data_IF_521034849141
#
_entry.id   IF_521034849141
#
_cell.length_a   1.000
_cell.length_b   1.000
_cell.length_c   1.000
_cell.angle_alpha   90.00
_cell.angle_beta   90.00
_cell.angle_gamma   90.00
#
_symmetry.space_group_name_H-M   'P 1'
#
loop_
_entity.id
_entity.type
_entity.pdbx_description
1 polymer ?
#
# COMPACT_ATOMS: atom_id res chain seq x y z
N UNK A 1 -1.17 9.33 26.32
CA UNK A 1 -2.80 9.36 25.49
C UNK A 1 -2.80 9.61 24.49
N UNK A 2 -2.26 10.76 24.16
CA UNK A 2 -2.68 11.75 22.34
C UNK A 2 -2.25 10.86 21.33
N UNK A 3 -1.77 10.48 21.31
CA UNK A 3 -1.17 9.30 20.25
C UNK A 3 -1.80 7.95 20.31
N UNK A 4 -2.09 7.48 21.17
CA UNK A 4 -3.39 6.27 21.26
C UNK A 4 -5.08 7.21 20.85
N UNK A 5 -5.33 8.26 20.90
CA UNK A 5 -6.33 8.83 20.46
C UNK A 5 -6.27 8.85 19.16
N UNK A 6 -4.97 9.81 18.50
CA UNK A 6 -5.05 10.23 17.24
C UNK A 6 -5.28 8.48 16.19
N UNK A 7 -4.66 7.65 16.66
CA UNK A 7 -4.42 6.43 16.26
C UNK A 7 -5.98 5.57 16.34
N UNK A 8 -6.98 5.89 17.40
CA UNK A 8 -8.34 5.45 17.35
C UNK A 8 -9.32 6.21 16.23
N UNK A 9 -8.73 7.34 15.44
CA UNK A 9 -9.41 7.98 14.69
C UNK A 9 -9.87 9.25 15.41
N UNK A 10 -9.41 9.68 16.93
CA UNK A 10 -10.21 11.13 17.15
C UNK A 10 -9.58 12.28 16.39
N UNK A 11 -10.48 13.23 15.94
CA UNK A 11 -10.36 14.58 15.33
C UNK A 11 -9.35 14.90 16.17
N UNK A 12 -8.68 16.30 15.30
CA UNK A 12 -7.87 17.19 16.03
C UNK A 12 -8.58 17.89 16.81
N UNK A 13 -9.99 18.56 16.54
CA UNK A 13 -10.46 19.23 17.71
C UNK A 13 -10.68 18.64 19.22
N UNK A 14 -11.20 17.49 19.16
CA UNK A 14 -11.31 16.74 20.31
C UNK A 14 -9.69 16.65 20.99
N UNK A 15 -8.54 15.93 20.17
CA UNK A 15 -7.07 16.14 20.98
C UNK A 15 -6.99 17.34 21.41
N UNK A 16 -7.20 18.58 20.97
CA UNK A 16 -7.32 20.30 21.00
C UNK A 16 -7.95 20.18 22.55
N UNK A 17 -9.07 20.15 22.45
CA UNK A 17 -9.87 20.12 23.47
C UNK A 17 -8.99 19.57 25.00
N UNK A 18 -9.24 18.19 24.43
CA UNK A 18 -8.48 17.49 25.86
C UNK A 18 -6.66 17.53 26.45
N UNK A 19 -6.28 18.12 25.42
CA UNK A 19 -5.11 19.18 25.67
C UNK A 19 -4.98 20.28 26.33
N UNK A 20 -5.93 20.75 26.21
CA UNK A 20 -6.50 21.94 26.79
C UNK A 20 -6.86 22.21 28.55
N UNK A 21 -7.34 21.05 28.56
CA UNK A 21 -7.86 20.23 29.41
C UNK A 21 -6.91 19.44 30.55
N UNK A 22 -5.40 19.32 29.90
CA UNK A 22 -4.33 18.90 30.80
C UNK A 22 -4.69 17.08 30.46
N UNK A 23 -5.26 16.47 29.87
CA UNK A 23 -5.56 15.42 29.18
C UNK A 23 -4.82 14.43 28.42
N UNK A 24 -4.15 15.43 27.52
CA UNK A 24 -3.72 14.91 26.40
C UNK A 24 -2.27 16.18 25.49
N UNK A 25 -1.33 15.46 25.28
CA UNK A 25 -0.67 16.21 24.32
C UNK A 25 -1.02 16.89 23.76
N UNK A 26 -0.25 17.93 22.90
CA UNK A 26 -1.02 18.97 22.14
C UNK A 26 -1.07 18.31 20.67
N UNK A 27 -1.91 18.58 19.71
CA UNK A 27 -2.25 17.91 18.08
C UNK A 27 -0.47 17.88 17.60
N UNK A 28 0.36 19.46 17.63
CA UNK A 28 1.41 19.38 17.02
C UNK A 28 2.44 18.47 17.67
N UNK A 29 2.18 18.17 18.97
CA UNK A 29 3.18 17.18 19.90
C UNK A 29 3.05 15.56 19.11
N UNK A 30 2.24 15.37 18.83
CA UNK A 30 1.90 13.74 17.99
C UNK A 30 2.47 13.68 17.07
N UNK A 31 2.24 15.01 16.34
CA UNK A 31 2.50 14.99 14.65
C UNK A 31 4.58 14.64 14.80
N UNK A 32 5.00 15.64 15.95
CA UNK A 32 6.19 15.44 15.64
C UNK A 32 7.05 14.08 16.10
N UNK A 33 6.31 13.66 17.35
CA UNK A 33 6.40 12.17 17.73
C UNK A 33 6.51 11.47 16.67
N UNK A 34 5.20 11.25 15.79
CA UNK A 34 5.06 10.16 14.28
C UNK A 34 6.10 10.32 13.35
N UNK A 35 6.42 11.67 12.97
CA UNK A 35 7.52 11.85 12.42
C UNK A 35 9.30 11.41 13.14
N UNK A 36 9.24 11.82 14.32
CA UNK A 36 10.86 11.03 14.77
C UNK A 36 10.32 9.75 15.13
N UNK A 37 9.15 9.29 15.63
CA UNK A 37 9.19 7.41 15.23
C UNK A 37 9.81 6.95 13.61
N UNK A 38 8.82 7.77 13.10
CA UNK A 38 9.56 7.20 10.95
C UNK A 38 10.79 7.01 10.79
N UNK A 39 11.23 8.38 11.11
CA UNK A 39 12.98 8.74 10.87
C UNK A 39 13.74 7.47 12.28
N UNK A 40 13.11 7.23 13.06
CA UNK A 40 13.88 5.95 14.01
C UNK A 40 13.42 4.90 13.16
N UNK A 41 12.20 4.30 12.89
CA UNK A 41 11.91 3.07 12.08
C UNK A 41 12.80 3.33 11.01
N UNK A 42 12.85 4.19 9.96
CA UNK A 42 13.39 4.10 9.07
C UNK A 42 14.88 3.58 9.31
N UNK A 43 15.80 4.49 10.19
CA UNK A 43 17.18 3.86 10.44
C UNK A 43 17.48 2.30 11.01
N UNK A 44 16.51 1.72 11.33
CA UNK A 44 15.85 0.25 11.62
C UNK A 44 16.11 -0.23 10.20
N UNK A 45 15.10 -0.11 9.53
CA UNK A 45 14.87 -0.54 8.53
C UNK A 45 16.22 -0.41 7.31
N UNK A 46 16.97 0.77 7.45
CA UNK A 46 18.21 1.01 6.75
C UNK A 46 19.52 -0.18 6.95
N UNK A 47 19.10 -0.01 8.42
CA UNK A 47 20.12 -1.40 9.09
C UNK A 47 19.99 -3.05 9.09
N UNK A 48 18.63 -3.06 8.72
CA UNK A 48 18.21 -4.56 8.36
C UNK A 48 18.83 -4.95 7.24
N UNK A 49 18.38 -3.73 6.05
CA UNK A 49 18.92 -4.32 4.75
C UNK A 49 19.87 -4.57 4.03
N UNK A 50 21.46 -3.92 5.21
CA UNK A 50 22.62 -4.16 5.09
C UNK A 50 23.01 -5.47 5.31
N UNK A 51 22.28 -5.54 6.60
CA UNK A 51 22.80 -6.87 6.73
C UNK A 51 22.07 -8.21 6.28
N UNK A 52 20.52 -8.42 5.97
CA UNK A 52 19.94 -9.48 5.87
C UNK A 52 19.66 -9.01 4.75
N UNK A 53 19.39 -10.60 3.71
CA UNK A 53 19.11 -10.42 2.68
C UNK A 53 17.13 -9.43 2.92
N UNK A 54 16.96 -9.21 1.66
CA UNK A 54 15.34 -8.68 1.52
C UNK A 54 14.13 -8.46 0.49
N UNK A 55 13.30 -8.82 0.22
CA UNK A 55 12.65 -7.82 -0.30
C UNK A 55 11.75 -6.49 -0.63
N UNK A 56 11.50 -5.73 -1.58
CA UNK A 56 10.50 -4.94 -1.28
C UNK A 56 9.35 -4.99 -2.50
N UNK A 57 8.36 -4.80 -1.66
CA UNK A 57 6.84 -5.24 -2.31
C UNK A 57 6.23 -3.76 -2.55
N UNK A 58 6.11 -3.18 -3.58
CA UNK A 58 4.94 -1.91 -3.93
C UNK A 58 3.62 -2.32 -3.63
N UNK A 59 2.96 -1.17 -3.16
CA UNK A 59 1.05 -1.47 -3.03
C UNK A 59 0.59 -0.42 -3.54
N UNK A 60 -0.50 0.46 -4.18
CA UNK A 60 -1.26 1.49 -4.79
C UNK A 60 -2.55 1.71 -3.37
N UNK A 61 -1.77 2.45 -2.48
CA UNK A 61 -3.03 3.36 -1.88
C UNK A 61 -4.07 4.48 -2.51
N UNK A 62 -5.45 4.01 -2.89
CA UNK A 62 -5.51 5.07 -2.95
C UNK A 62 -6.95 5.45 -2.46
N UNK A 63 -7.45 6.95 -1.91
CA UNK A 63 -8.26 7.50 -1.24
C UNK A 63 -9.11 8.23 -2.09
N UNK A 64 -10.38 8.26 -2.14
CA UNK A 64 -11.37 9.26 -2.50
C UNK A 64 -12.14 9.55 -1.81
N UNK A 65 -12.15 10.77 -1.56
CA UNK A 65 -12.85 11.66 -0.80
C UNK A 65 -13.77 12.50 -1.00
N UNK A 66 -14.84 11.58 -0.91
CA UNK A 66 -16.31 11.87 -1.42
C UNK A 66 -17.12 13.18 -0.92
N UNK A 67 -17.26 14.10 -1.53
CA UNK A 67 -18.28 15.40 -0.80
C UNK A 67 -19.74 15.21 -1.42
N UNK A 68 -20.74 15.18 -0.48
CA UNK A 68 -21.64 14.66 -0.46
C UNK A 68 -22.84 16.01 -1.21
N UNK A 69 -22.33 17.32 -1.42
CA UNK A 69 -22.82 18.36 -1.83
C UNK A 69 -21.42 18.83 -3.06
N UNK A 70 -21.11 18.64 -3.72
CA UNK A 70 -20.05 19.19 -4.70
C UNK A 70 -20.39 20.85 -5.14
N UNK A 71 -19.34 22.07 -4.80
CA UNK A 71 -19.78 23.20 -5.06
C UNK A 71 -18.36 23.55 -6.24
N UNK A 72 -18.12 24.52 -6.54
CA UNK A 72 -17.28 25.05 -7.61
C UNK A 72 -16.09 25.26 -6.96
N UNK A 73 -15.63 24.81 -5.46
CA UNK A 73 -14.71 25.10 -4.87
C UNK A 73 -14.31 24.01 -3.53
N UNK A 74 -14.83 22.96 -3.53
CA UNK A 74 -15.02 21.76 -3.13
C UNK A 74 -15.66 20.69 -3.55
N UNK A 75 -15.34 20.44 -4.44
CA UNK A 75 -15.17 19.10 -5.28
C UNK A 75 -14.77 17.26 -4.47
N UNK A 76 -14.89 16.51 -5.50
CA UNK A 76 -14.76 15.36 -4.26
C UNK A 76 -12.95 15.07 -5.25
N UNK A 77 -12.18 14.77 -4.06
CA UNK A 77 -10.55 14.88 -4.30
C UNK A 77 -10.01 12.97 -4.03
N UNK A 78 -9.14 12.95 -4.86
CA UNK A 78 -8.55 11.13 -5.01
C UNK A 78 -7.23 11.83 -4.70
N UNK A 79 -6.58 10.90 -3.54
CA UNK A 79 -5.27 10.98 -3.62
C UNK A 79 -4.79 9.62 -3.90
N UNK A 80 -3.96 9.43 -4.86
CA UNK A 80 -3.03 8.07 -5.01
C UNK A 80 -1.82 8.18 -4.65
N UNK A 81 -1.39 7.15 -3.44
CA UNK A 81 -0.18 7.33 -3.55
C UNK A 81 0.95 5.77 -3.29
N UNK A 82 1.88 5.56 -3.58
CA UNK A 82 2.43 4.26 -3.56
C UNK A 82 3.19 3.87 -2.28
N UNK A 83 3.10 2.97 -1.72
CA UNK A 83 3.27 2.24 -0.45
C UNK A 83 3.78 1.16 -0.64
N UNK A 84 5.73 1.69 -0.45
CA UNK A 84 6.64 0.22 0.33
C UNK A 84 6.73 -0.45 1.38
N UNK A 85 6.67 -1.45 1.19
CA UNK A 85 6.90 -2.58 2.01
C UNK A 85 8.04 -3.61 2.16
N UNK A 86 9.36 -3.57 3.36
CA UNK A 86 10.34 -4.00 2.91
C UNK A 86 10.09 -5.55 3.87
N UNK A 87 10.35 -6.54 3.11
CA UNK A 87 10.24 -8.32 3.61
C UNK A 87 11.81 -8.76 4.08
N UNK A 88 12.05 -9.16 5.30
CA UNK A 88 13.71 -9.43 5.35
C UNK A 88 13.07 -11.04 5.55
N UNK A 89 13.74 -12.04 4.76
CA UNK A 89 13.55 -13.29 4.48
C UNK A 89 15.03 -13.88 5.34
N UNK A 90 14.84 -14.86 6.71
CA UNK A 90 15.84 -15.63 7.14
C UNK A 90 16.18 -16.37 6.50
N UNK A 91 15.69 -17.17 5.61
CA UNK A 91 15.66 -18.57 4.76
C UNK A 91 16.00 -17.48 3.20
N UNK A 92 15.82 -16.90 2.52
CA UNK A 92 16.65 -16.07 1.53
C UNK A 92 17.96 -16.57 1.33
N UNK A 93 18.18 -17.95 0.72
CA UNK A 93 19.55 -18.02 0.54
C UNK A 93 20.30 -16.80 0.04
N UNK A 94 21.55 -16.72 0.71
CA UNK A 94 22.82 -15.88 -0.21
C UNK A 94 22.65 -15.99 -1.62
N UNK A 95 22.21 -16.84 -2.26
CA UNK A 95 22.18 -16.92 -3.97
C UNK A 95 21.28 -16.10 -4.56
N UNK A 96 19.77 -16.40 -3.87
CA UNK A 96 18.17 -15.80 -4.68
C UNK A 96 18.19 -14.50 -3.85
N UNK A 97 18.89 -13.81 -2.76
CA UNK A 97 19.04 -12.63 -2.87
C UNK A 97 19.81 -11.34 -3.24
N UNK A 98 20.46 -11.75 -3.91
CA UNK A 98 21.92 -11.42 -5.13
C UNK A 98 21.47 -11.52 -6.09
N UNK A 99 20.79 -12.60 -6.01
CA UNK A 99 19.56 -12.84 -7.88
C UNK A 99 18.98 -12.13 -7.75
N UNK A 100 18.10 -11.58 -7.16
CA UNK A 100 17.16 -10.77 -6.93
C UNK A 100 17.43 -8.78 -7.12
N UNK A 101 18.19 -8.64 -6.37
CA UNK A 101 18.88 -7.61 -7.30
C UNK A 101 19.88 -7.53 -8.27
N UNK A 102 20.21 -8.93 -8.65
CA UNK A 102 20.98 -8.37 -10.39
C UNK A 102 19.95 -9.25 -11.63
N UNK A 103 18.27 -9.75 -10.67
CA UNK A 103 17.38 -10.27 -11.96
C UNK A 103 16.97 -8.67 -12.39
N UNK A 104 16.30 -7.84 -11.80
CA UNK A 104 16.35 -6.36 -12.66
C UNK A 104 17.36 -5.88 -13.20
N UNK A 105 18.39 -6.16 -13.23
CA UNK A 105 19.67 -5.71 -14.29
C UNK A 105 19.63 -6.31 -15.55
N UNK A 106 18.33 -7.55 -15.58
CA UNK A 106 18.40 -8.56 -17.08
C UNK A 106 17.41 -8.68 -16.99
N UNK A 107 16.59 -7.86 -17.19
CA UNK A 107 14.74 -7.98 -17.48
C UNK A 107 15.28 -7.72 -18.91
N UNK A 108 14.73 -9.25 -19.60
CA UNK A 108 14.63 -9.31 -21.16
C UNK A 108 13.80 -9.24 -21.52
N UNK A 109 12.87 -8.65 -22.45
CA UNK A 109 11.79 -8.67 -23.04
C UNK A 109 10.93 -10.16 -23.57
N UNK A 110 11.99 -11.23 -22.87
CA UNK A 110 11.47 -12.76 -22.88
C UNK A 110 10.59 -13.15 -21.53
N UNK A 111 11.47 -12.15 -20.49
CA UNK A 111 11.09 -12.09 -19.01
C UNK A 111 9.38 -11.12 -18.82
N UNK A 112 9.01 -10.65 -19.99
CA UNK A 112 7.43 -10.41 -20.05
C UNK A 112 6.82 -10.70 -20.77
N UNK A 113 7.33 -12.02 -21.60
CA UNK A 113 6.04 -12.63 -22.70
C UNK A 113 5.80 -14.23 -22.10
N UNK A 114 4.60 -14.14 -21.85
CA UNK A 114 4.11 -15.54 -21.40
C UNK A 114 4.65 -16.95 -21.90
N UNK A 115 5.11 -17.53 -20.65
CA UNK A 115 5.39 -18.95 -20.75
C UNK A 115 4.34 -20.10 -21.56
N UNK A 116 4.32 -20.93 -21.79
CA UNK A 116 3.17 -21.56 -22.40
C UNK A 116 2.44 -21.86 -21.06
N UNK A 117 2.56 -22.03 -20.00
CA UNK A 117 1.96 -22.86 -18.39
C UNK A 117 1.21 -21.67 -17.84
N UNK A 118 1.58 -19.95 -17.77
CA UNK A 118 1.26 -18.50 -17.55
C UNK A 118 0.25 -18.16 -18.69
N UNK A 119 0.61 -18.70 -20.08
CA UNK A 119 -0.23 -18.46 -21.04
C UNK A 119 -1.85 -19.30 -20.82
N UNK A 120 -1.51 -20.72 -20.28
CA UNK A 120 -2.82 -21.66 -20.45
C UNK A 120 -3.40 -20.98 -18.99
N UNK A 121 -2.94 -20.25 -18.04
CA UNK A 121 -3.21 -19.82 -16.79
C UNK A 121 -3.65 -18.35 -17.01
N UNK A 122 -3.62 -17.50 -18.04
CA UNK A 122 -4.06 -16.46 -18.43
C UNK A 122 -5.58 -16.67 -19.00
N UNK A 123 -5.55 -18.03 -20.20
CA UNK A 123 -6.76 -18.05 -20.32
C UNK A 123 -7.89 -18.49 -19.46
N UNK A 124 -7.30 -19.63 -18.25
CA UNK A 124 -8.50 -20.03 -17.74
C UNK A 124 -8.74 -18.60 -16.68
N UNK A 125 -7.74 -17.54 -16.31
CA UNK A 125 -8.17 -16.23 -15.56
C UNK A 125 -9.21 -15.38 -15.85
N UNK A 126 -8.97 -15.00 -17.60
CA UNK A 126 -9.61 -14.97 -18.71
C UNK A 126 -10.83 -15.54 -19.02
N UNK A 127 -11.19 -16.82 -18.71
CA UNK A 127 -12.98 -17.12 -18.74
C UNK A 127 -13.35 -17.38 -17.88
N UNK A 128 -13.05 -17.78 -16.71
CA UNK A 128 -13.46 -16.72 -15.68
C UNK A 128 -13.97 -15.62 -14.62
N UNK A 129 -13.35 -14.84 -15.52
CA UNK A 129 -13.29 -12.92 -15.36
C UNK A 129 -14.34 -12.38 -16.30
N UNK A 130 -14.00 -12.82 -17.36
CA UNK A 130 -14.72 -12.38 -18.76
C UNK A 130 -15.63 -13.03 -19.25
N UNK A 131 -14.98 -14.15 -19.41
CA UNK A 131 -16.48 -14.96 -20.11
C UNK A 131 -17.56 -15.65 -19.11
N UNK A 132 -17.47 -15.72 -18.22
CA UNK A 132 -18.22 -15.91 -16.94
C UNK A 132 -19.15 -14.70 -16.67
N UNK A 133 -18.34 -13.46 -16.57
CA UNK A 133 -19.38 -12.25 -15.83
C UNK A 133 -19.82 -11.84 -17.28
N UNK A 134 -19.59 -12.02 -18.44
CA UNK A 134 -20.16 -11.52 -19.86
C UNK A 134 -21.50 -12.76 -20.15
N UNK A 135 -20.94 -14.28 -19.84
CA UNK A 135 -22.26 -14.53 -19.90
C UNK A 135 -23.83 -15.02 -19.00
N UNK A 136 -23.29 -14.34 -17.65
CA UNK A 136 -24.66 -14.17 -16.92
C UNK A 136 -25.03 -12.83 -16.89
N UNK A 137 -24.60 -12.14 -17.71
CA UNK A 137 -25.03 -10.67 -18.36
C UNK A 137 -25.58 -10.81 -19.36
N UNK A 138 -25.10 -11.30 -20.60
CA UNK A 138 -26.24 -12.12 -21.29
C UNK A 138 -26.96 -12.83 -21.50
N UNK A 139 -27.02 -13.56 -20.44
CA UNK A 139 -28.60 -14.65 -20.22
C UNK A 139 -29.46 -13.45 -19.55
N UNK A 140 -28.89 -12.26 -19.09
CA UNK A 140 -30.07 -11.68 -18.72
C UNK A 140 -30.47 -11.03 -19.59
N UNK A 141 -30.32 -10.61 -21.02
CA UNK A 141 -30.86 -10.06 -22.11
C UNK A 141 -31.25 -11.54 -23.20
N UNK A 142 -32.14 -12.23 -22.54
CA UNK A 142 -33.46 -12.16 -24.25
C UNK A 142 -34.05 -11.61 -24.46
N UNK A 143 -33.67 -11.26 -25.86
CA UNK A 143 -34.12 -10.88 -27.00
C UNK A 143 -35.80 -11.49 -27.05
#
# INVERSE_FOLDING_TARGET
MGLYLYSAGCTRKVIDILHGAGLSVSFPTINRLLEDLTKNALKGIKQAAKRDPWLLVYDNINFAKRKYDQRVGNADDFESGTTATMIIGENLSSGSAHQIRDSYSRLSSADFMLDDAEADHMKRVSRFHILEELKKNLEGYNL
#
